data_IF_968743954822
#
_entry.id   IF_968743954822
#
_cell.length_a   1.000
_cell.length_b   1.000
_cell.length_c   1.000
_cell.angle_alpha   90.00
_cell.angle_beta   90.00
_cell.angle_gamma   90.00
#
_symmetry.space_group_name_H-M   'P 1'
#
loop_
_entity.id
_entity.type
_entity.pdbx_description
1 polymer ?
#
# COMPACT_ATOMS: atom_id res chain seq x y z
N UNK A 1 17.34 30.80 27.73
CA UNK A 1 16.40 30.54 27.03
C UNK A 1 16.83 29.55 26.11
N UNK A 2 16.23 28.37 26.02
CA UNK A 2 16.99 27.30 25.49
C UNK A 2 15.71 27.31 24.35
N UNK A 3 15.73 27.75 22.99
CA UNK A 3 14.88 27.67 21.66
C UNK A 3 14.12 26.08 22.06
N UNK A 4 12.75 25.88 22.28
CA UNK A 4 12.12 24.93 22.27
C UNK A 4 12.25 24.39 20.51
N UNK A 5 13.28 23.67 20.17
CA UNK A 5 12.91 22.96 18.51
C UNK A 5 11.42 22.41 18.72
N UNK A 6 10.81 23.39 17.18
CA UNK A 6 9.43 23.00 17.03
C UNK A 6 9.71 21.47 16.63
N UNK A 7 9.15 20.73 17.27
CA UNK A 7 8.88 19.04 16.49
C UNK A 7 8.64 19.53 15.02
N UNK A 8 8.94 18.84 14.01
CA UNK A 8 8.65 18.84 12.77
C UNK A 8 7.60 18.10 12.75
N UNK A 9 6.51 18.79 11.90
CA UNK A 9 5.16 18.94 11.91
C UNK A 9 5.32 18.69 10.37
N UNK A 10 4.32 17.30 9.80
CA UNK A 10 3.71 17.26 8.15
C UNK A 10 2.25 16.92 8.16
N UNK A 11 1.75 17.20 9.38
CA UNK A 11 0.36 17.19 8.87
C UNK A 11 -0.31 18.05 8.11
N UNK A 12 -1.22 17.28 7.57
CA UNK A 12 -2.55 18.15 6.59
C UNK A 12 -3.15 19.33 6.93
N UNK A 13 -2.92 20.44 6.09
CA UNK A 13 -3.94 21.30 5.84
C UNK A 13 -5.25 20.77 5.80
N UNK A 14 -6.55 21.65 6.15
CA UNK A 14 -7.97 21.49 5.89
C UNK A 14 -8.14 21.33 5.12
N UNK A 15 -7.94 22.30 3.67
CA UNK A 15 -7.25 22.02 2.10
C UNK A 15 -7.20 21.17 1.79
N UNK A 16 -5.69 20.14 2.24
CA UNK A 16 -5.52 18.76 1.67
C UNK A 16 -6.11 17.45 1.95
N UNK A 17 -6.65 18.28 3.54
CA UNK A 17 -7.56 16.88 3.82
C UNK A 17 -9.00 16.79 2.84
N UNK A 18 -9.62 18.11 3.04
CA UNK A 18 -10.93 18.06 1.87
C UNK A 18 -10.80 17.99 0.20
N UNK A 19 -9.53 17.83 0.33
CA UNK A 19 -8.77 17.37 -1.47
C UNK A 19 -8.96 15.78 -1.33
N UNK A 20 -8.57 15.04 -0.51
CA UNK A 20 -8.06 13.97 -0.02
C UNK A 20 -9.73 13.52 0.03
N UNK A 21 -10.83 13.76 0.38
CA UNK A 21 -11.98 13.26 1.02
C UNK A 21 -13.00 13.37 -0.35
N UNK A 22 -12.08 14.43 -1.23
CA UNK A 22 -13.13 14.38 -2.45
C UNK A 22 -12.54 13.60 -3.60
N UNK A 23 -11.39 13.45 -3.72
CA UNK A 23 -10.70 12.69 -5.08
C UNK A 23 -10.47 11.49 -4.46
N UNK A 24 -10.22 10.85 -2.62
CA UNK A 24 -9.93 9.83 -2.13
C UNK A 24 -8.56 9.12 -2.68
N UNK A 25 -7.57 10.60 -2.85
CA UNK A 25 -5.76 10.53 -3.42
C UNK A 25 -5.44 11.56 -3.03
N UNK A 26 -4.37 11.93 -2.43
CA UNK A 26 -3.46 13.29 -2.66
C UNK A 26 -2.18 12.72 -2.99
N UNK A 27 -1.40 13.76 -3.87
CA UNK A 27 -0.14 13.62 -3.81
C UNK A 27 0.27 14.62 -4.79
N UNK A 28 1.56 14.66 -5.61
CA UNK A 28 2.73 14.01 -5.02
C UNK A 28 2.93 14.84 -3.68
N UNK A 29 3.31 13.79 -2.51
CA UNK A 29 3.85 14.53 -1.37
C UNK A 29 5.66 14.34 -1.02
N UNK A 30 6.05 15.10 -1.37
CA UNK A 30 7.84 14.70 -0.63
C UNK A 30 7.82 13.93 0.79
N UNK A 31 8.50 12.69 0.63
CA UNK A 31 8.77 12.24 1.73
C UNK A 31 10.72 11.99 1.98
N UNK A 32 11.21 11.97 0.84
CA UNK A 32 12.74 11.93 0.89
C UNK A 32 13.56 12.92 -0.51
N UNK A 33 14.27 13.66 -0.40
CA UNK A 33 14.90 14.21 -1.52
C UNK A 33 15.01 12.98 -2.57
N UNK A 34 15.64 13.07 -3.81
CA UNK A 34 15.57 12.34 -4.71
C UNK A 34 16.87 11.44 -4.60
N UNK A 35 17.78 12.32 -4.34
CA UNK A 35 19.90 11.85 -3.95
C UNK A 35 18.93 10.90 -2.59
N UNK A 36 18.70 11.11 -1.50
CA UNK A 36 18.52 10.48 -0.42
C UNK A 36 17.68 9.19 -0.57
N UNK A 37 16.62 9.29 -1.12
CA UNK A 37 15.79 7.75 -1.81
C UNK A 37 16.56 7.08 -2.67
N UNK A 38 17.53 7.82 -3.51
CA UNK A 38 18.46 6.51 -4.40
C UNK A 38 19.28 5.81 -4.00
N UNK A 39 20.02 6.92 -2.70
CA UNK A 39 20.73 6.04 -1.60
C UNK A 39 20.33 4.85 -0.95
N UNK A 40 18.87 5.15 -0.19
CA UNK A 40 18.59 4.20 0.56
C UNK A 40 17.95 3.19 -0.39
N UNK A 41 17.44 3.62 -1.48
CA UNK A 41 16.90 1.72 -2.72
C UNK A 41 18.40 1.38 -2.79
N UNK A 42 19.50 1.94 -2.94
CA UNK A 42 20.72 0.89 -3.79
C UNK A 42 21.55 0.54 -2.29
N UNK A 43 20.57 0.66 -0.83
CA UNK A 43 21.14 -0.19 0.14
C UNK A 43 19.52 -1.25 0.33
N UNK A 44 18.47 -0.96 0.38
CA UNK A 44 17.50 -1.47 0.65
C UNK A 44 17.41 -2.61 -0.57
N UNK A 45 17.74 -2.53 -1.91
CA UNK A 45 17.88 -3.96 -2.73
C UNK A 45 18.70 -4.45 -2.89
N UNK A 46 20.01 -4.69 -2.24
CA UNK A 46 21.10 -5.34 -2.28
C UNK A 46 20.77 -6.24 -0.76
N UNK A 47 20.17 -5.45 0.43
CA UNK A 47 19.60 -6.27 1.39
C UNK A 47 18.48 -7.13 1.24
N UNK A 48 17.78 -6.90 0.23
CA UNK A 48 16.42 -7.39 -0.20
C UNK A 48 16.65 -9.08 -0.46
N UNK A 49 18.11 -9.17 -1.35
CA UNK A 49 18.58 -10.57 -1.40
C UNK A 49 18.49 -11.46 -0.55
N UNK A 50 18.84 -11.08 0.90
CA UNK A 50 19.08 -11.51 1.96
C UNK A 50 17.77 -11.97 3.01
N UNK A 51 17.18 -12.90 2.57
CA UNK A 51 15.81 -13.43 3.74
C UNK A 51 16.29 -14.61 4.98
N UNK A 52 17.07 -14.41 4.90
CA UNK A 52 17.82 -15.06 6.24
C UNK A 52 16.65 -15.10 7.57
N UNK A 53 16.41 -13.06 7.49
CA UNK A 53 15.47 -13.06 8.59
C UNK A 53 14.11 -12.12 8.62
N UNK A 54 13.86 -12.47 6.85
CA UNK A 54 12.32 -12.70 5.97
C UNK A 54 11.11 -13.33 7.40
N UNK A 55 9.84 -12.70 7.67
CA UNK A 55 9.79 -13.23 8.32
C UNK A 55 8.25 -14.38 7.70
N UNK A 56 8.79 -14.60 6.22
CA UNK A 56 7.86 -15.34 5.22
C UNK A 56 8.73 -16.73 4.73
N UNK A 57 8.83 -17.36 4.74
CA UNK A 57 9.60 -18.65 4.66
C UNK A 57 9.78 -18.54 3.28
N UNK A 58 10.95 -19.13 2.07
CA UNK A 58 11.20 -18.83 0.44
C UNK A 58 10.24 -19.87 0.16
N UNK A 59 9.15 -19.38 -1.06
CA UNK A 59 8.20 -20.48 -1.32
C UNK A 59 9.02 -20.55 -2.71
N UNK A 60 8.21 -21.54 -3.28
CA UNK A 60 9.15 -22.15 -4.87
C UNK A 60 7.73 -21.17 -6.26
N UNK A 61 6.79 -20.95 -5.65
CA UNK A 61 5.76 -19.93 -6.43
C UNK A 61 6.67 -18.85 -7.01
N UNK A 62 6.09 -18.39 -8.41
CA UNK A 62 6.25 -16.97 -8.91
C UNK A 62 5.15 -15.74 -8.25
N UNK A 63 5.24 -16.32 -7.22
CA UNK A 63 4.04 -15.20 -6.19
C UNK A 63 4.86 -13.81 -5.75
N UNK A 64 3.88 -13.21 -6.36
CA UNK A 64 4.26 -11.25 -5.45
C UNK A 64 4.49 -11.30 -3.74
N UNK A 65 4.30 -12.95 -3.40
CA UNK A 65 4.83 -12.74 -1.59
C UNK A 65 5.90 -12.36 -1.22
N UNK A 66 6.85 -12.73 -2.27
CA UNK A 66 8.52 -12.60 -2.06
C UNK A 66 8.69 -11.14 -1.44
N UNK A 67 7.67 -10.48 -1.72
CA UNK A 67 7.70 -8.97 -2.13
C UNK A 67 7.23 -8.20 -0.70
N UNK A 68 6.21 -9.04 0.38
CA UNK A 68 5.40 -8.61 1.40
C UNK A 68 6.38 -8.50 2.56
N UNK A 69 6.07 -7.46 3.15
CA UNK A 69 6.35 -7.54 4.65
C UNK A 69 7.91 -7.06 5.13
N UNK A 70 8.60 -6.48 4.36
CA UNK A 70 9.98 -6.34 4.01
C UNK A 70 10.48 -5.28 5.24
N UNK A 71 9.34 -4.52 5.70
CA UNK A 71 9.43 -3.82 6.95
C UNK A 71 9.79 -4.13 7.99
N UNK A 72 9.14 -5.49 8.32
CA UNK A 72 10.05 -6.38 9.68
C UNK A 72 11.08 -7.07 9.94
N UNK A 73 12.03 -6.83 8.59
CA UNK A 73 13.51 -7.53 8.58
C UNK A 73 14.74 -6.60 8.17
N UNK A 74 14.15 -5.36 7.10
CA UNK A 74 15.42 -4.20 6.83
C UNK A 74 14.86 -2.84 7.80
N UNK A 75 15.81 -2.58 8.31
CA UNK A 75 16.09 -1.62 9.15
C UNK A 75 15.76 -0.01 7.97
N UNK A 76 15.81 0.40 6.93
CA UNK A 76 15.33 1.15 6.00
C UNK A 76 14.11 0.80 5.70
N UNK A 77 13.59 0.29 5.70
CA UNK A 77 12.10 -0.20 5.55
C UNK A 77 11.09 -0.18 7.17
N UNK A 78 11.93 -0.65 8.24
CA UNK A 78 11.28 -0.32 9.23
C UNK A 78 11.40 0.96 9.58
N UNK A 79 12.41 2.00 9.61
CA UNK A 79 12.61 3.32 9.67
C UNK A 79 11.04 4.59 8.47
N UNK A 80 11.12 3.65 7.50
CA UNK A 80 10.16 4.42 6.00
C UNK A 80 8.94 4.47 6.78
N UNK A 81 8.42 3.09 7.33
CA UNK A 81 6.98 3.40 7.52
C UNK A 81 6.87 3.97 8.81
N UNK A 82 7.41 4.50 9.41
CA UNK A 82 7.63 5.41 10.67
C UNK A 82 7.81 6.72 10.52
N UNK A 83 8.21 6.83 9.16
CA UNK A 83 8.37 8.00 9.07
C UNK A 83 7.65 9.65 9.18
N UNK A 84 7.81 10.16 9.71
CA UNK A 84 6.64 12.02 10.46
C UNK A 84 5.92 11.91 9.14
N UNK A 85 6.83 12.69 8.03
CA UNK A 85 6.29 12.48 6.56
C UNK A 85 5.21 11.49 5.80
N UNK A 86 5.16 10.62 6.77
CA UNK A 86 3.91 10.04 6.35
C UNK A 86 2.90 9.47 7.32
N UNK A 87 3.60 9.06 8.30
CA UNK A 87 2.74 9.05 9.79
C UNK A 87 1.91 9.97 10.02
N UNK A 88 2.06 11.65 9.74
CA UNK A 88 1.33 12.86 10.16
C UNK A 88 0.64 12.91 9.13
N UNK A 89 0.69 12.98 8.10
CA UNK A 89 -0.21 12.66 6.89
C UNK A 89 -1.36 12.04 6.97
N UNK A 90 -0.96 10.75 7.30
CA UNK A 90 -1.99 9.24 7.23
C UNK A 90 -2.88 9.88 8.72
N UNK A 91 -2.25 10.03 9.72
CA UNK A 91 -2.89 10.58 11.10
C UNK A 91 -4.02 11.77 10.91
N UNK A 92 -3.79 12.83 9.54
CA UNK A 92 -4.46 13.78 9.66
C UNK A 92 -5.81 13.17 8.98
N UNK A 93 -5.76 11.94 8.64
CA UNK A 93 -6.85 11.54 7.20
C UNK A 93 -7.80 10.40 8.18
N UNK A 94 -6.93 9.46 9.14
CA UNK A 94 -7.71 8.10 9.73
C UNK A 94 -7.89 8.14 10.91
N UNK A 95 -7.08 9.38 12.10
CA UNK A 95 -6.64 9.75 13.21
C UNK A 95 -5.34 8.74 13.72
N UNK A 96 -5.35 9.40 14.96
CA UNK A 96 -4.07 9.39 15.59
C UNK A 96 -3.27 7.93 16.00
N UNK A 97 -4.17 6.72 16.06
CA UNK A 97 -3.68 5.53 16.20
C UNK A 97 -3.58 4.95 15.16
N UNK A 98 -2.30 4.70 14.79
CA UNK A 98 -2.14 4.31 13.35
C UNK A 98 -1.61 2.88 13.36
N UNK A 99 -1.36 1.39 12.75
CA UNK A 99 -1.48 0.59 12.44
C UNK A 99 -0.99 0.16 10.97
N UNK A 100 0.53 0.27 10.81
CA UNK A 100 1.04 -0.71 9.49
C UNK A 100 0.52 -1.55 9.27
N UNK A 101 -0.13 -2.14 8.45
CA UNK A 101 -0.44 -3.46 8.79
C UNK A 101 0.79 -4.21 7.58
N UNK A 102 0.55 -4.04 6.57
CA UNK A 102 1.21 -4.44 5.20
C UNK A 102 2.44 -3.43 4.69
N UNK A 103 3.10 -3.78 4.25
CA UNK A 103 3.68 -3.48 3.30
C UNK A 103 4.32 -4.24 2.14
N UNK A 104 4.37 -3.62 0.68
CA UNK A 104 4.69 -4.57 -0.46
C UNK A 104 5.33 -3.47 -1.34
N UNK A 105 6.68 -4.51 -1.85
CA UNK A 105 7.11 -4.03 -3.28
C UNK A 105 6.42 -4.12 -4.73
N UNK A 106 6.69 -3.05 -5.64
CA UNK A 106 6.11 -2.82 -6.90
C UNK A 106 6.69 -2.43 -8.00
N UNK A 107 7.42 -3.75 -8.61
CA UNK A 107 8.59 -3.41 -9.67
C UNK A 107 7.73 -3.50 -10.69
N UNK A 108 8.17 -2.64 -11.91
CA UNK A 108 7.93 -2.87 -13.49
C UNK A 108 9.14 -2.62 -14.31
N UNK A 109 9.30 -3.56 -15.02
CA UNK A 109 10.42 -4.09 -15.54
C UNK A 109 10.24 -3.55 -17.15
N UNK A 110 10.94 -3.61 -18.37
CA UNK A 110 10.51 -3.65 -19.47
C UNK A 110 9.67 -4.51 -20.58
N UNK A 111 8.57 -4.08 -21.11
CA UNK A 111 7.90 -4.65 -21.47
C UNK A 111 6.33 -5.88 -20.32
N UNK A 112 6.68 -5.22 -19.29
CA UNK A 112 5.58 -5.45 -18.02
C UNK A 112 4.50 -4.83 -18.31
N UNK A 113 3.34 -5.70 -18.19
CA UNK A 113 1.65 -5.10 -18.26
C UNK A 113 1.54 -4.26 -17.24
N UNK A 114 0.49 -3.19 -17.39
CA UNK A 114 -0.06 -2.67 -16.55
C UNK A 114 -0.47 -3.42 -15.19
N UNK A 115 -0.42 -3.16 -13.81
CA UNK A 115 -1.55 -3.40 -12.90
C UNK A 115 -2.96 -2.96 -13.62
N UNK A 116 -4.15 -3.94 -13.23
CA UNK A 116 -5.49 -4.13 -13.69
C UNK A 116 -5.61 -2.73 -12.89
N UNK A 117 -6.96 -2.20 -13.57
CA UNK A 117 -7.93 -1.18 -12.55
C UNK A 117 -8.51 -2.89 -11.35
N UNK A 118 -8.01 -1.84 -10.45
CA UNK A 118 -9.12 -2.65 -9.46
C UNK A 118 -9.43 -1.77 -8.14
N UNK A 119 -10.11 -1.78 -6.84
CA UNK A 119 -10.58 -1.60 -5.86
C UNK A 119 -10.40 -2.48 -4.35
N UNK A 120 -9.80 -2.41 -3.95
CA UNK A 120 -9.39 -3.08 -2.79
C UNK A 120 -9.91 -2.79 -1.80
N UNK A 121 -11.13 -3.06 -0.89
CA UNK A 121 -11.65 -2.89 -0.14
C UNK A 121 -11.08 -4.21 1.52
N UNK A 122 -11.46 -5.10 1.44
CA UNK A 122 -11.36 -6.23 2.34
C UNK A 122 -9.91 -6.91 2.20
N UNK A 123 -9.35 -7.00 1.09
CA UNK A 123 -8.36 -7.51 0.46
C UNK A 123 -8.38 -9.18 0.01
N UNK A 124 -10.04 -9.39 0.59
CA UNK A 124 -10.40 -11.05 0.20
C UNK A 124 -9.69 -11.31 -1.02
N UNK A 125 -9.62 -10.55 -2.07
CA UNK A 125 -9.62 -10.83 -3.61
C UNK A 125 -8.74 -11.73 -4.21
N UNK A 126 -7.44 -12.72 -3.23
CA UNK A 126 -6.62 -13.40 -3.60
C UNK A 126 -7.08 -14.60 -2.49
N UNK A 127 -8.34 -14.73 -1.45
CA UNK A 127 -8.20 -15.89 -0.79
C UNK A 127 -9.30 -15.91 -0.32
N UNK A 128 -10.51 -15.52 -0.55
CA UNK A 128 -11.92 -15.44 -0.22
C UNK A 128 -12.11 -14.92 1.04
N UNK A 129 -11.25 -14.56 1.72
CA UNK A 129 -11.18 -14.16 2.85
C UNK A 129 -10.77 -12.59 3.46
N UNK A 130 -12.15 -11.49 4.56
CA UNK A 130 -11.39 -10.74 4.22
C UNK A 130 -10.22 -10.56 5.49
N UNK A 131 -8.97 -9.75 5.24
CA UNK A 131 -7.86 -9.72 5.44
C UNK A 131 -7.64 -8.27 6.75
N UNK A 132 -8.77 -7.46 6.25
CA UNK A 132 -8.83 -6.59 7.21
C UNK A 132 -10.37 -6.25 7.63
N UNK A 133 -11.28 -5.77 8.38
CA UNK A 133 -12.12 -5.50 8.94
C UNK A 133 -12.58 -4.59 9.89
N UNK A 134 -12.96 -3.42 9.89
CA UNK A 134 -13.58 -1.91 10.47
C UNK A 134 -14.66 -2.29 10.98
N UNK A 135 -14.57 -1.63 12.09
CA UNK A 135 -16.12 -1.77 12.93
C UNK A 135 -17.30 -1.76 12.17
N UNK A 136 -18.06 -2.43 12.79
CA UNK A 136 -19.80 -2.12 11.93
C UNK A 136 -21.04 -2.26 12.82
N UNK A 137 -21.59 -1.57 13.03
CA UNK A 137 -23.09 -1.35 13.52
C UNK A 137 -24.06 -2.49 13.21
N UNK A 138 -24.85 -3.24 14.30
CA UNK A 138 -25.80 -4.19 13.74
C UNK A 138 -26.25 -3.47 12.46
N UNK A 139 -26.63 -4.14 11.43
CA UNK A 139 -27.19 -3.45 10.07
C UNK A 139 -26.83 -2.98 9.42
N UNK A 140 -25.46 -2.08 9.43
CA UNK A 140 -24.85 -1.25 8.44
C UNK A 140 -23.37 -1.83 7.86
N UNK A 141 -23.71 -1.78 6.46
CA UNK A 141 -22.07 -2.50 6.01
C UNK A 141 -20.63 -1.77 6.69
N UNK A 142 -19.44 -2.51 7.55
CA UNK A 142 -18.67 -1.86 7.90
C UNK A 142 -18.35 -0.32 6.87
N UNK A 143 -17.33 0.13 6.57
CA UNK A 143 -15.90 1.25 6.06
C UNK A 143 -15.03 -0.03 5.45
N UNK A 144 -14.57 0.36 4.52
CA UNK A 144 -13.78 -0.64 4.06
C UNK A 144 -12.40 0.22 3.29
N UNK A 145 -11.03 -0.50 3.51
CA UNK A 145 -10.13 -0.43 2.65
C UNK A 145 -8.88 0.14 3.98
N UNK A 146 -7.76 0.48 2.92
CA UNK A 146 -6.84 0.85 3.92
C UNK A 146 -6.00 2.08 3.44
N UNK A 147 -5.33 2.97 4.08
CA UNK A 147 -4.63 3.97 3.77
C UNK A 147 -3.93 3.53 2.96
N UNK A 148 -3.52 3.75 1.95
CA UNK A 148 -1.94 2.93 0.98
C UNK A 148 -0.93 4.27 0.48
N UNK A 149 0.34 4.20 1.23
CA UNK A 149 1.42 5.29 1.07
C UNK A 149 2.04 4.78 0.14
N UNK A 150 2.10 4.84 -1.18
CA UNK A 150 2.80 4.13 -2.68
C UNK A 150 4.32 5.51 -3.05
N UNK A 151 5.24 4.89 -2.36
CA UNK A 151 6.29 5.77 -2.38
C UNK A 151 7.00 5.10 -3.85
N UNK A 152 7.43 6.19 -4.27
CA UNK A 152 8.82 6.04 -5.66
C UNK A 152 10.07 5.88 -5.23
N UNK A 153 10.08 4.58 -5.15
CA UNK A 153 11.81 4.53 -4.65
C UNK A 153 13.08 4.85 -5.72
N UNK A 154 11.96 4.70 -7.31
CA UNK A 154 13.09 5.12 -8.18
C UNK A 154 11.69 5.96 -9.34
N UNK A 155 12.01 6.88 -10.03
CA UNK A 155 11.43 7.65 -10.74
C UNK A 155 9.91 6.67 -11.47
N UNK A 156 9.06 7.35 -11.52
CA UNK A 156 7.53 6.31 -11.80
C UNK A 156 7.33 7.72 -13.10
N UNK A 157 7.32 7.05 -14.32
CA UNK A 157 6.53 8.05 -15.08
C UNK A 157 6.02 7.40 -16.19
N UNK A 158 5.19 7.93 -17.29
CA UNK A 158 4.06 7.30 -18.20
C UNK A 158 4.84 6.06 -18.93
N UNK A 159 6.06 5.91 -19.05
CA UNK A 159 7.18 5.12 -20.23
C UNK A 159 7.32 4.13 -19.42
N UNK A 160 7.52 4.24 -18.04
CA UNK A 160 7.90 3.60 -17.48
C UNK A 160 7.13 2.37 -16.52
N UNK A 161 5.78 3.10 -16.88
CA UNK A 161 4.63 2.52 -16.00
C UNK A 161 4.18 2.78 -14.81
N UNK A 162 3.50 4.24 -14.01
CA UNK A 162 3.51 5.14 -13.40
C UNK A 162 2.00 4.59 -13.06
N UNK A 163 1.58 5.07 -11.95
CA UNK A 163 0.39 4.29 -11.20
C UNK A 163 -0.57 5.23 -12.19
N UNK A 164 -1.97 4.97 -12.31
CA UNK A 164 -3.37 5.80 -12.88
C UNK A 164 -4.35 6.17 -11.72
N UNK A 165 -4.75 6.86 -11.34
CA UNK A 165 -5.87 6.94 -10.12
C UNK A 165 -7.21 8.01 -11.13
N UNK A 166 -8.57 6.82 -10.50
CA UNK A 166 -9.61 8.11 -10.82
C UNK A 166 -10.05 8.34 -9.68
N UNK A 167 -10.52 10.09 -9.57
CA UNK A 167 -10.99 10.83 -8.46
C UNK A 167 -12.15 10.53 -8.29
N UNK A 168 -12.60 10.19 -7.17
CA UNK A 168 -14.03 10.63 -6.16
C UNK A 168 -14.51 8.96 -6.36
N UNK A 169 -13.81 7.64 -6.73
CA UNK A 169 -13.80 6.70 -6.97
C UNK A 169 -14.36 6.04 -5.75
N UNK A 170 -13.29 5.98 -4.71
CA UNK A 170 -13.79 5.66 -3.62
C UNK A 170 -14.86 5.18 -2.90
N UNK A 171 -15.48 5.99 -2.90
CA UNK A 171 -16.98 5.86 -2.25
C UNK A 171 -17.56 4.87 -2.71
N UNK A 172 -17.44 3.98 -3.69
CA UNK A 172 -18.18 3.36 -4.31
C UNK A 172 -17.69 2.26 -4.54
N UNK A 173 -17.51 0.87 -4.06
CA UNK A 173 -17.00 -0.64 -5.06
C UNK A 173 -17.55 -0.96 -6.09
N UNK A 174 -17.09 -1.03 -7.48
CA UNK A 174 -17.42 -1.56 -8.41
C UNK A 174 -17.15 -3.38 -8.66
N UNK A 175 -16.07 -3.86 -7.66
CA UNK A 175 -15.83 -5.37 -7.59
C UNK A 175 -16.59 -6.35 -6.07
N UNK A 176 -16.39 -7.17 -6.22
CA UNK A 176 -16.99 -7.92 -5.27
C UNK A 176 -15.85 -9.01 -5.05
N UNK A 177 -14.81 -9.14 -3.92
CA UNK A 177 -13.84 -9.68 -3.52
C UNK A 177 -13.97 -10.70 -3.00
N UNK A 178 -15.53 -11.21 -2.61
CA UNK A 178 -15.87 -12.74 -2.65
C UNK A 178 -16.27 -13.59 -3.53
N UNK A 179 -15.84 -13.20 -4.86
CA UNK A 179 -16.09 -14.28 -5.56
C UNK A 179 -14.57 -14.99 -6.25
N UNK A 180 -13.74 -14.47 -5.56
CA UNK A 180 -12.09 -14.84 -5.64
C UNK A 180 -11.95 -14.92 -6.90
N UNK A 181 -10.88 -15.16 -7.26
CA UNK A 181 -9.76 -15.25 -8.70
C UNK A 181 -8.95 -16.42 -8.99
N UNK A 182 -9.29 -16.55 -10.61
CA UNK A 182 -8.20 -17.61 -10.85
C UNK A 182 -6.52 -16.93 -10.65
N UNK A 183 -6.10 -17.92 -10.57
CA UNK A 183 -4.41 -17.65 -10.23
C UNK A 183 -3.75 -18.64 -11.59
N UNK A 184 -3.42 -17.70 -12.38
CA UNK A 184 -2.62 -18.13 -13.94
C UNK A 184 -1.32 -17.68 -14.09
N UNK A 185 0.04 -18.63 -13.89
CA UNK A 185 0.80 -17.90 -14.25
C UNK A 185 1.39 -17.47 -15.25
N UNK A 186 1.02 -18.15 -16.48
CA UNK A 186 1.58 -18.19 -18.02
C UNK A 186 0.68 -16.96 -18.38
N UNK A 187 -0.47 -16.55 -17.81
CA UNK A 187 -1.36 -15.25 -18.65
C UNK A 187 0.21 -13.94 -18.02
N UNK A 188 0.64 -13.62 -17.03
CA UNK A 188 1.59 -12.73 -16.03
C UNK A 188 2.42 -11.92 -17.98
N UNK A 189 2.06 -10.95 -18.37
CA UNK A 189 2.33 -10.33 -19.41
C UNK A 189 1.98 -10.63 -20.75
N UNK A 190 0.60 -11.66 -21.01
CA UNK A 190 0.59 -12.16 -22.24
C UNK A 190 -0.96 -11.15 -22.54
N UNK A 191 -1.62 -10.78 -21.55
CA UNK A 191 -3.67 -10.29 -21.61
C UNK A 191 -3.36 -8.81 -21.90
N UNK A 192 -3.93 -8.50 -23.18
CA UNK A 192 -4.81 -7.34 -23.28
C UNK A 192 -6.30 -6.74 -22.75
N UNK A 193 -6.04 -5.52 -22.57
CA UNK A 193 -7.66 -5.14 -22.17
C UNK A 193 -8.13 -3.59 -22.84
N UNK A 194 -8.93 -3.38 -23.75
CA UNK A 194 -9.13 -2.27 -24.45
C UNK A 194 -7.63 -1.70 -24.91
N UNK A 195 -7.04 -2.37 -25.40
CA UNK A 195 -5.74 -1.83 -26.06
C UNK A 195 -4.50 -1.84 -25.22
N UNK A 196 -4.65 -2.00 -23.81
CA UNK A 196 -3.80 -2.06 -23.33
C UNK A 196 -3.25 -3.40 -22.26
N UNK A 197 -1.75 -3.21 -22.64
CA UNK A 197 -1.29 -5.00 -21.54
C UNK A 197 -1.63 -4.49 -20.28
N UNK A 198 -2.81 -5.28 -19.78
CA UNK A 198 -2.82 -5.81 -18.58
C UNK A 198 -2.99 -6.71 -17.62
N UNK A 199 -2.69 -6.43 -16.15
CA UNK A 199 -3.04 -8.01 -15.27
C UNK A 199 -3.18 -7.59 -14.20
N UNK A 200 -3.23 -8.76 -13.08
CA UNK A 200 -3.03 -8.35 -12.04
C UNK A 200 -2.07 -9.87 -11.13
N UNK A 201 -0.66 -9.43 -11.52
CA UNK A 201 0.18 -10.68 -10.98
C UNK A 201 -0.69 -12.25 -11.35
N UNK A 202 -0.94 -12.63 -12.55
CA UNK A 202 -1.46 -14.19 -12.64
C UNK A 202 -2.67 -14.25 -12.93
N UNK A 203 -3.85 -13.15 -12.35
CA UNK A 203 -4.85 -13.06 -11.78
C UNK A 203 -5.66 -12.23 -12.83
N UNK A 204 -6.87 -12.07 -13.21
CA UNK A 204 -7.60 -10.79 -14.03
C UNK A 204 -8.58 -10.50 -13.07
N UNK A 205 -8.41 -9.03 -12.59
CA UNK A 205 -9.40 -8.63 -11.59
C UNK A 205 -10.54 -8.21 -12.03
N UNK A 206 -10.98 -8.14 -13.73
CA UNK A 206 -12.07 -8.21 -13.99
C UNK A 206 -13.48 -9.39 -13.44
N UNK A 207 -12.76 -10.37 -12.90
CA UNK A 207 -13.38 -11.74 -12.78
C UNK A 207 -14.44 -11.70 -11.48
N UNK A 208 -13.66 -10.11 -10.36
CA UNK A 208 -14.34 -9.32 -9.44
C UNK A 208 -15.62 -8.68 -9.74
N UNK A 209 -15.69 -7.97 -10.86
CA UNK A 209 -16.42 -6.68 -11.00
C UNK A 209 -17.91 -7.68 -10.87
N UNK A 210 -18.89 -6.57 -10.04
CA UNK A 210 -20.41 -6.62 -10.11
C UNK A 210 -20.91 -7.27 -11.32
N UNK A 211 -20.56 -6.01 -11.93
CA UNK A 211 -21.16 -5.92 -13.16
C UNK A 211 -20.15 -6.12 -14.31
N UNK A 212 -20.37 -7.58 -14.88
CA UNK A 212 -19.05 -8.15 -15.95
C UNK A 212 -19.34 -7.46 -17.07
N UNK A 213 -20.25 -6.41 -17.46
CA UNK A 213 -20.50 -5.63 -18.59
C UNK A 213 -19.83 -4.40 -18.30
N UNK A 214 -19.67 -4.04 -16.96
CA UNK A 214 -19.41 -2.73 -16.30
C UNK A 214 -17.81 -2.13 -16.82
N UNK A 215 -17.33 -0.97 -17.05
CA UNK A 215 -16.01 -0.74 -17.95
C UNK A 215 -15.49 0.00 -16.64
N UNK A 216 -13.93 0.28 -16.03
CA UNK A 216 -13.90 1.79 -15.73
C UNK A 216 -13.97 2.78 -16.94
N UNK A 217 -14.30 3.93 -16.94
CA UNK A 217 -13.96 5.42 -17.34
C UNK A 217 -12.63 5.62 -17.24
N UNK A 218 -11.98 5.06 -18.45
CA UNK A 218 -10.77 5.07 -18.17
C UNK A 218 -10.13 7.13 -18.38
N UNK A 219 -11.09 7.52 -19.35
CA UNK A 219 -11.18 8.87 -19.71
C UNK A 219 -11.00 10.11 -18.42
N UNK A 220 -11.51 9.57 -16.83
CA UNK A 220 -11.58 9.98 -16.12
C UNK A 220 -9.88 9.46 -14.97
N UNK A 221 -9.15 8.89 -16.00
CA UNK A 221 -7.88 8.59 -14.98
C UNK A 221 -6.78 9.45 -15.15
N UNK A 222 -5.68 9.43 -14.52
CA UNK A 222 -4.54 10.65 -14.13
C UNK A 222 -4.00 10.00 -14.24
N UNK A 223 -2.24 9.84 -15.03
CA UNK A 223 -1.19 9.35 -14.67
C UNK A 223 -0.54 10.40 -13.23
N UNK A 224 -0.07 9.25 -12.26
CA UNK A 224 0.65 9.76 -10.92
C UNK A 224 1.74 9.55 -11.44
N UNK A 225 2.58 10.64 -12.13
CA UNK A 225 4.35 10.97 -12.26
C UNK A 225 5.18 11.44 -10.99
N UNK A 226 5.90 10.30 -10.15
CA UNK A 226 6.33 10.26 -9.08
C UNK A 226 8.12 10.54 -9.26
N UNK A 227 8.87 12.14 -8.78
CA UNK A 227 10.44 11.61 -8.38
C UNK A 227 10.49 10.76 -7.50
N UNK A 228 11.77 10.04 -7.33
CA UNK A 228 12.04 9.21 -6.56
C UNK A 228 11.95 10.01 -5.09
N UNK A 229 11.51 9.40 -4.17
CA UNK A 229 11.32 9.92 -2.61
C UNK A 229 9.90 10.69 -2.63
N UNK A 230 9.45 10.81 -3.81
CA UNK A 230 7.64 11.10 -3.63
C UNK A 230 6.70 10.16 -3.69
N UNK A 231 5.80 10.51 -3.19
CA UNK A 231 4.93 9.04 -2.66
C UNK A 231 3.55 9.66 -3.28
N UNK A 232 2.65 9.13 -3.23
CA UNK A 232 1.02 9.60 -3.38
C UNK A 232 0.07 8.26 -2.21
N UNK A 233 -0.51 9.30 -1.67
CA UNK A 233 -1.45 8.71 -0.10
C UNK A 233 -3.04 8.55 -0.86
N UNK A 234 -3.14 7.30 -1.00
CA UNK A 234 -5.09 7.05 -1.78
C UNK A 234 -5.20 5.99 -0.50
N UNK A 235 -6.62 5.93 -0.74
CA UNK A 235 -7.74 5.11 -0.43
C UNK A 235 -7.49 3.83 -1.60
N UNK A 236 -7.26 2.98 -0.43
CA UNK A 236 -6.96 1.60 -1.47
C UNK A 236 -8.21 0.91 -2.41
N UNK A 237 -9.32 1.66 -2.02
CA UNK A 237 -10.83 1.61 -2.72
C UNK A 237 -11.17 2.49 -3.76
N UNK A 238 -10.11 3.53 -3.71
CA UNK A 238 -9.84 4.30 -4.95
C UNK A 238 -9.70 3.26 -5.97
N UNK A 239 -10.53 3.65 -7.53
CA UNK A 239 -10.04 3.29 -8.60
C UNK A 239 -8.29 3.80 -8.90
N UNK A 240 -7.81 2.28 -9.28
CA UNK A 240 -6.12 2.81 -9.56
C UNK A 240 -5.94 1.80 -10.47
N UNK A 241 -4.55 1.90 -11.08
CA UNK A 241 -3.94 0.67 -12.02
C UNK A 241 -2.63 1.54 -12.32
N UNK A 242 -1.68 0.90 -13.40
CA UNK A 242 -1.31 1.34 -13.97
C UNK A 242 -0.68 0.74 -14.96
N UNK A 243 0.01 2.00 -15.78
CA UNK A 243 0.49 1.63 -16.95
C UNK A 243 1.36 0.71 -17.25
N UNK A 244 1.41 0.17 -18.47
CA UNK A 244 2.52 -0.51 -19.17
C UNK A 244 4.01 0.04 -19.18
N UNK A 245 5.18 -1.08 -19.03
CA UNK A 245 5.96 -0.50 -18.81
C UNK A 245 6.73 -0.60 -20.28
N UNK A 246 6.90 0.83 -21.28
CA UNK A 246 6.77 0.69 -22.48
C UNK A 246 8.78 1.41 -23.05
N UNK A 247 9.38 1.44 -21.27
CA UNK A 247 10.67 2.34 -21.72
C UNK A 247 11.97 1.23 -22.11
N UNK A 248 12.91 1.38 -21.92
CA UNK A 248 14.08 0.99 -21.77
C UNK A 248 14.37 -0.40 -20.50
N UNK A 249 15.39 -1.26 -21.10
CA UNK A 249 15.60 -2.55 -20.23
C UNK A 249 16.40 -2.36 -19.79
N UNK A 250 17.15 -1.11 -19.06
CA UNK A 250 17.81 -0.57 -18.04
C UNK A 250 17.26 0.42 -17.16
N UNK A 251 15.61 0.67 -17.55
CA UNK A 251 15.30 1.88 -16.82
C UNK A 251 13.55 0.96 -16.28
N UNK A 252 14.01 0.48 -14.51
CA UNK A 252 13.02 0.00 -14.33
C UNK A 252 12.28 0.78 -13.07
N UNK A 253 11.08 0.60 -13.07
CA UNK A 253 10.00 1.03 -11.97
C UNK A 253 10.14 0.37 -10.17
N UNK A 254 10.42 1.28 -9.27
CA UNK A 254 10.07 0.08 -7.87
C UNK A 254 9.10 1.47 -7.03
N UNK A 255 7.75 0.89 -7.01
CA UNK A 255 7.40 1.14 -5.79
C UNK A 255 7.48 0.63 -4.45
N UNK A 256 7.50 1.25 -3.49
CA UNK A 256 6.65 0.97 -2.17
C UNK A 256 5.70 1.48 -1.52
N UNK A 257 4.75 0.31 -1.33
CA UNK A 257 3.29 0.80 -0.47
C UNK A 257 3.78 0.35 0.81
N UNK A 258 3.07 1.10 1.76
CA UNK A 258 2.86 0.90 2.46
C UNK A 258 1.22 1.10 2.95
N UNK A 259 0.74 0.85 4.22
CA UNK A 259 -0.90 0.29 4.64
C UNK A 259 -0.79 0.38 5.79
N UNK A 260 -2.06 1.61 5.96
CA UNK A 260 -2.00 1.81 6.52
C UNK A 260 -4.04 1.73 7.59
N UNK A 261 -3.77 1.30 9.01
CA UNK A 261 -5.36 0.94 9.46
C UNK A 261 -5.49 1.39 10.68
N UNK A 262 -6.72 2.26 11.57
CA UNK A 262 -6.65 2.26 12.79
C UNK A 262 -6.95 1.34 13.34
N UNK A 263 -6.39 1.71 14.49
CA UNK A 263 -6.10 0.15 15.65
C UNK A 263 -7.47 -0.21 15.85
N UNK A 264 -8.51 0.21 15.64
CA UNK A 264 -10.04 -0.70 16.14
C UNK A 264 -10.07 -1.42 14.80
N UNK A 265 -9.37 -0.89 13.73
CA UNK A 265 -9.13 -2.45 12.45
C UNK A 265 -8.85 -3.17 13.24
N UNK A 266 -9.58 -5.05 12.70
CA UNK A 266 -9.02 -5.78 12.96
C UNK A 266 -8.15 -6.49 12.00
N UNK A 267 -6.44 -6.96 11.74
CA UNK A 267 -6.25 -7.52 10.86
C UNK A 267 -6.01 -8.80 10.85
N UNK A 268 -6.33 -9.29 9.77
CA UNK A 268 -6.11 -11.11 9.74
C UNK A 268 -7.08 -11.71 10.99
N UNK A 269 -8.05 -10.86 11.07
CA UNK A 269 -9.27 -12.01 11.60
C UNK A 269 -9.47 -13.29 11.43
N UNK A 270 -9.35 -14.03 12.43
CA UNK A 270 -9.44 -15.86 12.55
C UNK A 270 -8.44 -15.77 11.57
N UNK A 271 -7.61 -15.68 11.10
CA UNK A 271 -6.20 -16.09 10.27
C UNK A 271 -5.11 -16.72 10.91
N UNK A 272 -4.43 -17.39 10.90
CA UNK A 272 -3.28 -18.03 10.76
C UNK A 272 -2.21 -17.84 9.69
N UNK A 273 -3.03 -18.56 8.07
CA UNK A 273 -2.51 -19.05 7.56
C UNK A 273 -3.29 -17.78 6.37
N UNK A 274 -2.09 -17.73 5.29
CA UNK A 274 -3.02 -17.01 4.00
C UNK A 274 -2.76 -17.91 2.90
N UNK A 275 -3.32 -18.51 2.03
CA UNK A 275 -2.81 -18.22 0.52
C UNK A 275 -3.28 -17.39 -0.67
N UNK A 276 -2.10 -16.66 -1.31
CA UNK A 276 -1.93 -15.82 -2.68
C UNK A 276 -1.53 -15.89 -3.37
N UNK A 277 -1.82 -15.74 -4.39
CA UNK A 277 -0.82 -15.97 -5.20
C UNK A 277 -0.11 -17.12 -6.37
N UNK A 278 -0.62 -18.30 -5.65
CA UNK A 278 -0.84 -19.71 -5.44
C UNK A 278 0.74 -20.14 -4.22
N UNK A 279 0.95 -19.04 -3.15
CA UNK A 279 1.66 -19.46 -2.18
C UNK A 279 1.15 -19.16 -0.65
N UNK A 280 1.24 -20.21 0.21
CA UNK A 280 1.01 -19.96 1.24
C UNK A 280 2.04 -18.92 2.26
N UNK A 281 1.38 -17.72 3.14
CA UNK A 281 1.97 -17.19 4.27
C UNK A 281 1.53 -17.66 5.69
N UNK A 282 2.73 -17.82 5.86
CA UNK A 282 2.53 -18.01 7.58
C UNK A 282 2.04 -16.85 8.44
N UNK A 283 1.56 -16.38 9.13
CA UNK A 283 1.78 -15.15 10.48
C UNK A 283 2.01 -15.64 11.54
N UNK A 284 2.93 -16.76 11.71
CA UNK A 284 3.78 -16.69 13.25
C UNK A 284 4.35 -15.73 13.46
N UNK A 285 5.23 -14.79 12.23
CA UNK A 285 6.14 -13.99 13.03
C UNK A 285 5.49 -12.60 12.32
N UNK A 286 4.48 -12.00 11.86
CA UNK A 286 3.62 -11.32 11.25
C UNK A 286 3.53 -10.56 12.31
N UNK A 287 3.08 -9.33 12.57
CA UNK A 287 2.81 -8.57 13.57
C UNK A 287 2.24 -6.54 12.78
N UNK A 288 0.98 -6.29 12.89
CA UNK A 288 0.97 -5.34 12.51
C UNK A 288 1.95 -4.39 13.37
N UNK A 289 2.50 -3.23 12.97
CA UNK A 289 3.36 -1.88 13.57
C UNK A 289 2.76 -0.76 14.19
N UNK A 290 2.85 -0.53 15.12
CA UNK A 290 2.15 0.64 15.88
C UNK A 290 2.93 1.98 15.69
N UNK A 291 2.86 2.35 14.29
CA UNK A 291 3.27 3.68 13.45
C UNK A 291 3.29 5.16 14.77
N UNK A 292 2.18 5.18 15.18
CA UNK A 292 1.66 6.67 16.24
C UNK A 292 0.43 6.29 17.34
N UNK A 293 0.61 6.99 17.99
CA UNK A 293 -0.68 6.78 18.98
C UNK A 293 -0.22 5.78 20.22
N UNK A 294 -1.48 5.27 20.29
CA UNK A 294 -1.55 3.99 21.35
C UNK A 294 -2.62 2.76 20.77
N UNK A 295 -2.38 2.06 21.03
CA UNK A 295 -3.03 0.48 20.91
C UNK A 295 -3.99 0.57 22.03
N UNK A 296 -5.50 0.72 21.74
CA UNK A 296 -6.07 0.65 23.51
C UNK A 296 -6.99 -0.60 23.59
N UNK A 297 -7.32 -1.05 21.62
CA UNK A 297 -8.02 -2.60 21.79
C UNK A 297 -6.93 -4.00 21.60
N UNK A 298 -5.89 -3.76 21.64
CA UNK A 298 -5.14 -5.37 21.51
C UNK A 298 -5.54 -6.26 20.85
N UNK A 299 -6.37 -6.18 19.93
CA UNK A 299 -7.20 -7.32 19.32
C UNK A 299 -5.98 -7.72 18.34
N UNK A 300 -4.96 -6.81 18.34
CA UNK A 300 -4.21 -7.50 16.59
C UNK A 300 -3.11 -7.95 17.12
N UNK A 301 -2.43 -9.13 15.68
CA UNK A 301 -0.68 -9.08 16.81
C UNK A 301 0.07 -8.17 16.27
N UNK A 302 1.43 -7.20 16.82
CA UNK A 302 1.49 -6.41 16.97
C UNK A 302 3.41 -6.90 17.26
N UNK A 303 3.99 -6.07 16.25
CA UNK A 303 5.55 -6.01 15.79
C UNK A 303 5.85 -4.64 16.86
N UNK A 304 6.36 -5.03 17.59
CA UNK A 304 6.83 -3.69 18.44
C UNK A 304 8.34 -3.58 18.04
N UNK A 305 8.92 -5.02 17.42
CA UNK A 305 11.02 -5.20 17.27
C UNK A 305 10.95 -5.64 15.78
N UNK A 306 11.28 -5.44 14.98
CA UNK A 306 12.00 -6.11 13.55
C UNK A 306 12.81 -7.55 13.90
N UNK A 307 12.89 -8.04 13.02
CA UNK A 307 13.58 -9.35 13.01
C UNK A 307 15.36 -8.85 13.48
N UNK A 308 15.66 -7.97 13.18
CA UNK A 308 16.67 -6.99 13.13
C UNK A 308 17.16 -6.43 15.02
N UNK A 309 16.24 -6.43 15.62
CA UNK A 309 16.40 -5.64 16.88
C UNK A 309 15.46 -4.34 16.57
N UNK A 310 15.07 -3.52 15.30
CA UNK A 310 15.28 -2.02 15.18
C UNK A 310 13.53 -1.61 15.90
N UNK A 311 13.41 -0.94 17.14
CA UNK A 311 12.41 -0.78 17.66
C UNK A 311 11.43 0.43 17.03
N UNK A 312 10.58 -0.31 17.12
CA UNK A 312 9.36 0.69 16.58
C UNK A 312 8.30 1.17 17.66
N UNK A 313 9.26 2.25 17.85
CA UNK A 313 8.82 3.14 18.84
C UNK A 313 7.65 4.43 18.38
N UNK A 314 6.41 4.18 18.81
CA UNK A 314 5.16 5.15 17.96
C UNK A 314 5.15 6.25 18.32
N UNK A 315 5.22 7.23 17.17
CA UNK A 315 5.23 8.62 16.91
C UNK A 315 3.76 9.26 17.78
N UNK A 316 4.26 10.04 18.46
CA UNK A 316 3.37 11.06 19.00
C UNK A 316 3.13 12.58 18.19
N UNK A 317 2.10 12.21 17.28
CA UNK A 317 1.92 13.04 16.13
C UNK A 317 1.31 14.77 17.05
N UNK A 318 1.81 15.71 16.53
CA UNK A 318 1.13 17.19 17.27
C UNK A 318 -0.51 17.02 17.11
N UNK A 319 -0.74 17.66 17.94
CA UNK A 319 -1.86 18.20 18.14
C UNK A 319 -2.06 19.49 16.76
N UNK A 320 -2.99 19.63 15.90
CA UNK A 320 -3.55 21.04 15.52
C UNK A 320 -4.27 21.50 16.61
N UNK A 321 -3.39 22.74 16.87
CA UNK A 321 -4.72 23.54 17.99
C UNK A 321 -5.77 23.81 17.42
N UNK A 322 -7.12 23.30 18.28
CA UNK A 322 -8.20 23.41 17.34
C UNK A 322 -8.71 25.14 16.99
N UNK A 323 -8.88 24.82 16.15
CA UNK A 323 -9.52 26.35 15.46
C UNK A 323 -10.49 26.64 16.61
N UNK A 324 -10.25 28.16 17.24
CA UNK A 324 -10.84 28.07 18.41
C UNK A 324 -12.01 29.28 17.32
#
# INVERSE_FOLDING_TARGET
MTTVSEKANFTFSPEEVARFERDGYIGPVKVFEPEEMTRRWNTIRRQLLDRSLAIYPDSNGKANISNYDRHLDIDLLAEHIMRPEIVDRVASLIGPNLLCWRSEFFPKYQGDEGTDWHQAATFAHATGKPQIIWPSDEGRPAFIGTITVWTAFTHSTEQNGCLQLMPGTHTSMNYDESKGMDYDADAINQREKDGIKRGFFGYDYRSLQKDPNWKPDESQAYPMVLKPGEAVIFWSNTMHASLPHTGSKTDYRMGFAARYVPTQVQVYPGTENLTEYGDGINLEKYGAVLASGVDEYGHNRMARTSQRGYEFVPRQVPSHPAAG
#
